data_IF_949543095178
#
_entry.id   IF_949543095178
#
_cell.length_a   1.000
_cell.length_b   1.000
_cell.length_c   1.000
_cell.angle_alpha   90.00
_cell.angle_beta   90.00
_cell.angle_gamma   90.00
#
_symmetry.space_group_name_H-M   'P 1'
#
loop_
_entity.id
_entity.type
_entity.pdbx_description
1 polymer ?
#
# COMPACT_ATOMS: atom_id res chain seq x y z
N UNK A 1 -20.69 -7.79 -12.35
CA UNK A 1 -18.77 -8.55 -12.05
C UNK A 1 -18.26 -6.83 -11.68
N UNK A 2 -18.29 -6.27 -10.63
CA UNK A 2 -17.84 -4.84 -10.33
C UNK A 2 -17.70 -4.97 -8.93
N UNK A 3 -16.79 -4.36 -9.16
CA UNK A 3 -16.07 -2.75 -7.64
C UNK A 3 -15.35 -3.88 -6.75
N UNK A 4 -13.84 -4.42 -6.72
CA UNK A 4 -13.25 -4.58 -5.68
C UNK A 4 -12.11 -3.69 -6.17
N UNK A 5 -11.51 -3.50 -7.17
CA UNK A 5 -10.45 -2.94 -7.81
C UNK A 5 -10.91 -0.94 -7.59
N UNK A 6 -11.80 -0.99 -7.48
CA UNK A 6 -12.13 0.58 -7.48
C UNK A 6 -12.19 1.54 -6.30
N UNK A 7 -11.83 0.56 -5.03
CA UNK A 7 -12.48 0.81 -3.94
C UNK A 7 -11.11 0.98 -3.30
N UNK A 8 -9.81 0.55 -3.36
CA UNK A 8 -8.83 0.64 -2.95
C UNK A 8 -8.34 1.67 -3.92
N UNK A 9 -7.88 1.96 -5.04
CA UNK A 9 -7.20 3.14 -6.14
C UNK A 9 -8.06 4.40 -5.46
N UNK A 10 -8.99 4.42 -5.88
CA UNK A 10 -9.72 5.72 -5.55
C UNK A 10 -9.40 6.88 -4.06
N UNK A 11 -8.68 6.49 -2.82
CA UNK A 11 -9.03 6.92 -1.76
C UNK A 11 -7.21 6.91 -1.69
N UNK A 12 -6.45 6.73 -2.80
CA UNK A 12 -5.07 6.95 -2.59
C UNK A 12 -4.49 7.32 -3.89
N UNK A 13 -5.49 7.93 -5.16
CA UNK A 13 -5.35 8.58 -6.31
C UNK A 13 -5.90 9.71 -6.12
N UNK A 14 -6.61 10.60 -5.02
CA UNK A 14 -7.33 11.59 -4.66
C UNK A 14 -6.09 12.57 -4.05
N UNK A 15 -5.17 11.32 -3.37
CA UNK A 15 -3.67 12.32 -2.54
C UNK A 15 -3.13 13.16 -3.21
N UNK A 16 -2.88 12.24 -4.71
CA UNK A 16 -1.39 12.61 -5.94
C UNK A 16 -2.31 13.42 -6.36
N UNK A 17 -3.53 14.32 -6.25
CA UNK A 17 -4.13 14.79 -7.33
C UNK A 17 -5.44 16.16 -7.09
N UNK A 18 -4.74 16.51 -5.91
CA UNK A 18 -4.90 17.79 -4.83
C UNK A 18 -4.42 18.84 -5.63
N UNK A 19 -4.88 19.44 -6.76
CA UNK A 19 -4.77 20.26 -8.30
C UNK A 19 -4.47 21.68 -7.00
N UNK A 20 -2.82 21.69 -7.68
CA UNK A 20 -2.05 22.79 -7.05
C UNK A 20 -0.77 22.73 -6.00
N UNK A 21 -0.90 21.05 -5.58
CA UNK A 21 0.57 21.06 -4.72
C UNK A 21 1.53 21.35 -5.64
N UNK A 22 3.23 21.87 -4.94
CA UNK A 22 4.48 21.23 -5.65
C UNK A 22 4.56 20.19 -5.69
N UNK A 23 4.61 19.14 -5.54
CA UNK A 23 4.49 17.68 -6.04
C UNK A 23 3.83 17.38 -7.26
N UNK A 24 2.52 17.30 -6.89
CA UNK A 24 1.40 17.40 -8.34
C UNK A 24 2.06 18.33 -9.72
N UNK A 25 2.48 19.82 -9.03
CA UNK A 25 3.29 20.68 -10.64
C UNK A 25 4.51 20.26 -10.92
N UNK A 26 5.54 19.90 -9.53
CA UNK A 26 6.76 19.23 -10.08
C UNK A 26 6.79 17.89 -11.21
N UNK A 27 6.05 17.40 -10.47
CA UNK A 27 5.52 15.99 -11.87
C UNK A 27 4.89 16.25 -13.18
N UNK A 28 4.14 17.04 -13.14
CA UNK A 28 3.77 17.92 -14.41
C UNK A 28 4.38 18.66 -15.18
N UNK A 29 5.38 18.94 -14.71
CA UNK A 29 7.05 19.86 -15.60
C UNK A 29 6.22 21.55 -15.04
N UNK A 30 5.30 22.31 -14.57
CA UNK A 30 4.61 22.98 -14.57
C UNK A 30 5.72 23.63 -13.48
N UNK A 31 6.74 23.94 -12.76
CA UNK A 31 7.61 24.15 -12.07
C UNK A 31 8.75 24.39 -12.62
N UNK A 32 9.01 24.51 -13.96
CA UNK A 32 10.63 24.45 -14.44
C UNK A 32 10.87 25.59 -14.76
N UNK A 33 10.33 26.61 -14.39
CA UNK A 33 10.55 28.05 -14.66
C UNK A 33 11.44 28.76 -13.66
N UNK A 34 10.68 28.04 -11.99
CA UNK A 34 11.15 28.90 -10.96
C UNK A 34 12.12 28.03 -10.05
N UNK A 35 12.84 26.59 -10.48
CA UNK A 35 13.53 25.69 -9.92
C UNK A 35 12.98 24.98 -9.46
N UNK A 36 13.29 24.08 -9.08
CA UNK A 36 12.88 22.55 -8.15
C UNK A 36 13.02 23.23 -6.70
N UNK A 37 11.81 22.97 -5.64
CA UNK A 37 11.72 23.12 -4.57
C UNK A 37 11.43 21.60 -4.00
N UNK A 38 12.93 21.25 -4.26
CA UNK A 38 13.47 19.78 -3.80
C UNK A 38 12.86 19.80 -2.63
N UNK A 39 13.28 20.36 -1.44
CA UNK A 39 12.92 19.96 -0.17
C UNK A 39 10.97 19.67 0.26
N UNK A 40 10.67 20.81 -0.45
CA UNK A 40 9.10 20.60 -0.31
C UNK A 40 8.41 18.92 -1.22
N UNK A 41 9.15 19.26 -2.60
CA UNK A 41 8.79 18.12 -3.19
C UNK A 41 9.22 16.40 -3.09
N UNK A 42 10.38 16.40 -1.75
CA UNK A 42 11.05 15.11 -0.99
C UNK A 42 9.69 15.10 0.53
N UNK A 43 9.46 16.55 0.71
CA UNK A 43 8.73 15.97 1.90
C UNK A 43 7.64 15.94 1.79
N UNK A 44 6.47 16.15 0.56
CA UNK A 44 5.48 15.93 0.22
C UNK A 44 5.65 13.98 -0.53
N UNK A 45 6.60 13.86 -1.23
CA UNK A 45 6.43 12.61 -1.53
C UNK A 45 6.80 11.39 -0.58
N UNK A 46 7.56 11.68 0.30
CA UNK A 46 7.84 10.89 1.82
C UNK A 46 6.09 10.79 2.67
N UNK A 47 4.98 11.91 2.42
CA UNK A 47 4.22 11.76 3.79
C UNK A 47 3.13 11.15 2.34
N UNK A 48 3.19 10.67 0.67
CA UNK A 48 2.36 10.32 0.28
C UNK A 48 2.78 8.89 0.36
N UNK A 49 4.11 8.26 -0.09
CA UNK A 49 4.25 6.86 0.41
C UNK A 49 4.31 6.79 1.82
N UNK A 50 4.05 7.39 2.85
CA UNK A 50 3.68 6.88 4.34
C UNK A 50 2.42 6.62 3.99
N UNK A 51 1.81 7.61 3.44
CA UNK A 51 0.24 7.11 3.45
C UNK A 51 -0.46 5.83 2.40
N UNK A 52 0.84 5.71 1.54
CA UNK A 52 0.34 4.55 0.76
C UNK A 52 0.61 2.87 1.26
N UNK A 53 1.72 3.31 2.29
CA UNK A 53 2.54 2.01 2.93
C UNK A 53 0.95 1.92 4.00
N UNK A 54 0.65 2.88 4.71
CA UNK A 54 -0.80 2.55 5.50
C UNK A 54 -1.77 1.88 5.11
N UNK A 55 -2.38 2.73 4.01
CA UNK A 55 -3.47 2.28 3.13
C UNK A 55 -2.90 0.51 2.63
N UNK A 56 -1.86 0.18 2.57
CA UNK A 56 -1.94 -0.84 1.75
C UNK A 56 -1.48 -2.04 3.04
N UNK A 57 -1.04 -1.51 4.18
CA UNK A 57 -1.00 -2.02 5.57
C UNK A 57 -2.68 -2.79 5.67
N UNK A 58 -3.30 -1.97 6.11
CA UNK A 58 -4.49 -1.71 6.51
C UNK A 58 -5.36 -3.15 5.35
N UNK A 59 -5.28 -2.97 4.38
CA UNK A 59 -5.74 -3.90 3.28
C UNK A 59 -5.35 -5.30 3.40
N UNK A 60 -4.13 -5.32 3.54
CA UNK A 60 -3.40 -6.60 3.89
C UNK A 60 -4.19 -7.15 5.47
N UNK A 61 -4.33 -6.59 6.48
CA UNK A 61 -4.96 -6.93 7.19
C UNK A 61 -5.92 -7.39 7.22
N UNK A 62 -7.05 -6.66 6.41
CA UNK A 62 -8.45 -7.33 6.05
C UNK A 62 -8.51 -8.73 5.64
N UNK A 63 -7.26 -8.58 4.45
CA UNK A 63 -7.01 -9.62 4.01
C UNK A 63 -6.77 -11.25 5.00
N UNK A 64 -5.51 -10.56 5.74
CA UNK A 64 -5.71 -12.32 6.48
C UNK A 64 -6.45 -12.23 7.57
N UNK A 65 -7.51 -11.17 7.77
CA UNK A 65 -8.90 -11.59 8.69
C UNK A 65 -9.48 -12.42 7.41
N UNK A 66 -9.59 -12.06 6.54
CA UNK A 66 -10.47 -13.14 5.43
C UNK A 66 -9.73 -14.77 5.66
N UNK A 67 -8.48 -14.49 5.01
CA UNK A 67 -7.85 -15.61 5.27
C UNK A 67 -7.81 -16.75 6.13
N UNK A 68 -7.73 -15.50 7.22
CA UNK A 68 -7.89 -16.96 8.81
C UNK A 68 -9.45 -17.48 8.99
N UNK A 69 -10.39 -16.96 8.65
CA UNK A 69 -11.80 -17.38 8.32
C UNK A 69 -12.17 -18.69 7.27
N UNK A 70 -11.64 -18.32 5.87
CA UNK A 70 -10.96 -19.35 5.44
C UNK A 70 -10.74 -20.27 5.75
N UNK A 71 -9.71 -20.40 6.51
CA UNK A 71 -8.74 -21.77 6.99
C UNK A 71 -9.47 -22.36 8.26
N UNK A 72 -10.18 -21.58 8.92
CA UNK A 72 -11.26 -22.48 9.63
C UNK A 72 -12.13 -23.39 9.46
N UNK A 73 -12.72 -23.05 7.84
CA UNK A 73 -13.69 -23.67 7.20
C UNK A 73 -12.70 -25.23 6.75
N UNK A 74 -14.52 -26.15 7.86
CA UNK A 74 -13.79 -27.68 7.84
C UNK A 74 -14.40 -28.24 6.70
N UNK A 75 -12.78 -28.49 6.08
CA UNK A 75 -13.19 -29.41 4.89
C UNK A 75 -12.56 -30.98 4.73
N UNK A 76 -12.84 -31.86 4.22
CA UNK A 76 -12.55 -33.24 4.44
C UNK A 76 -11.98 -33.95 3.53
N UNK A 77 -10.65 -34.34 3.50
CA UNK A 77 -10.32 -35.40 1.93
C UNK A 77 -9.09 -34.86 1.50
N UNK A 78 -8.43 -35.09 0.39
CA UNK A 78 -7.42 -34.33 -0.23
C UNK A 78 -7.50 -33.16 -1.02
N UNK A 79 -8.61 -32.59 -1.37
CA UNK A 79 -9.18 -31.48 -1.84
C UNK A 79 -9.31 -30.45 -1.06
N UNK A 80 -9.92 -30.46 0.70
CA UNK A 80 -10.12 -29.87 1.68
C UNK A 80 -8.26 -29.80 2.51
N UNK A 81 -7.27 -30.72 2.20
CA UNK A 81 -6.02 -30.30 2.67
C UNK A 81 -5.24 -29.72 1.98
N UNK A 82 -5.89 -29.88 0.34
CA UNK A 82 -5.20 -29.23 -0.73
C UNK A 82 -5.58 -27.30 -0.34
N UNK A 83 -6.81 -27.11 -0.44
CA UNK A 83 -7.53 -26.01 0.25
C UNK A 83 -6.74 -25.40 1.39
N UNK A 84 -6.64 -26.11 1.87
CA UNK A 84 -5.50 -25.64 3.67
C UNK A 84 -4.58 -25.28 3.36
N UNK A 85 -3.18 -26.12 2.65
CA UNK A 85 -2.54 -25.71 1.94
C UNK A 85 -1.88 -24.39 1.43
N UNK A 86 -3.11 -23.97 0.54
CA UNK A 86 -3.62 -22.99 -0.28
C UNK A 86 -3.63 -21.50 0.35
N UNK A 87 -4.09 -21.91 1.40
CA UNK A 87 -4.69 -21.07 2.20
C UNK A 87 -3.37 -20.21 2.55
N UNK A 88 -2.88 -21.40 3.49
CA UNK A 88 -1.76 -21.35 4.47
C UNK A 88 -0.63 -20.36 3.83
N UNK A 89 -0.32 -21.01 2.39
CA UNK A 89 0.59 -19.78 1.34
C UNK A 89 0.07 -18.92 1.40
N UNK A 90 -0.87 -18.31 1.27
CA UNK A 90 -1.52 -17.28 1.03
C UNK A 90 -1.63 -16.18 2.18
N UNK A 91 -2.08 -16.55 3.43
CA UNK A 91 -1.76 -16.30 4.78
C UNK A 91 0.00 -15.91 5.02
N UNK A 92 0.89 -16.49 4.62
CA UNK A 92 1.96 -16.03 4.69
C UNK A 92 2.68 -14.72 3.34
N UNK A 93 2.21 -15.59 2.36
CA UNK A 93 2.48 -14.22 1.58
C UNK A 93 1.58 -12.80 1.96
N UNK A 94 0.13 -12.81 2.39
CA UNK A 94 -0.33 -11.50 3.17
C UNK A 94 1.11 -11.26 3.99
N UNK A 95 0.73 -12.00 5.03
CA UNK A 95 2.15 -11.40 6.15
C UNK A 95 3.73 -10.45 5.62
N UNK A 96 3.46 -11.19 4.35
CA UNK A 96 5.52 -10.77 4.20
C UNK A 96 5.20 -9.44 3.64
N UNK A 97 3.70 -8.82 2.72
CA UNK A 97 3.62 -7.59 2.35
C UNK A 97 2.88 -6.83 3.10
N UNK A 98 2.71 -6.93 4.23
CA UNK A 98 2.27 -5.91 5.52
C UNK A 98 3.67 -5.59 6.02
N UNK A 99 4.68 -6.85 6.35
CA UNK A 99 6.00 -6.20 6.85
C UNK A 99 6.47 -5.54 5.94
N UNK A 100 6.50 -6.10 4.81
CA UNK A 100 7.36 -5.08 3.66
C UNK A 100 6.64 -3.60 3.63
N UNK A 101 5.41 -3.32 3.66
CA UNK A 101 4.37 -1.78 3.58
C UNK A 101 5.14 -1.06 5.16
N UNK A 102 5.06 -1.87 6.10
CA UNK A 102 5.47 -1.22 7.73
C UNK A 102 7.23 -0.68 7.50
N UNK A 103 7.50 -1.91 6.72
CA UNK A 103 9.21 -1.40 7.03
C UNK A 103 9.60 -0.06 6.20
N UNK A 104 9.06 -0.01 4.84
CA UNK A 104 9.04 0.34 3.92
C UNK A 104 8.44 2.26 4.19
N UNK A 105 7.50 2.16 4.97
CA UNK A 105 6.58 3.69 6.19
C UNK A 105 7.60 3.75 7.08
N UNK A 106 7.98 2.79 8.01
CA UNK A 106 9.43 3.26 8.66
C UNK A 106 10.67 3.59 8.22
N UNK A 107 11.05 3.25 7.32
CA UNK A 107 12.61 4.20 6.23
C UNK A 107 11.95 5.15 5.86
N UNK A 108 10.96 5.45 5.34
CA UNK A 108 10.45 6.62 4.74
C UNK A 108 10.45 7.84 5.99
N UNK A 109 10.31 7.43 7.39
CA UNK A 109 9.82 8.27 7.95
C UNK A 109 11.43 8.64 9.14
N UNK A 110 12.45 7.39 8.43
CA UNK A 110 13.79 8.01 9.45
C UNK A 110 14.58 8.86 9.12
N UNK A 111 15.53 9.30 9.69
CA UNK A 111 16.39 10.74 9.34
C UNK A 111 17.59 9.74 8.29
N UNK A 112 17.90 8.73 7.94
CA UNK A 112 18.01 7.74 6.46
C UNK A 112 17.40 8.49 5.35
N UNK A 113 16.40 8.81 4.98
CA UNK A 113 15.58 9.32 3.96
C UNK A 113 15.82 10.70 3.73
N UNK A 114 16.17 11.14 4.48
CA UNK A 114 16.59 12.85 4.06
C UNK A 114 18.11 12.64 3.55
N UNK A 115 18.59 11.53 3.46
CA UNK A 115 20.36 12.04 3.00
C UNK A 115 20.50 11.50 2.17
#
# INVERSE_FOLDING_TARGET
MTTLDQYTVSNTFEAIGRTGDTLSNAVSGLDFYNGCPCPTVLRESQNLIASLCTSHANAIKDMEDVLSQAKALIWEGKAGEAFHTDVDGAIVIAQTAGNGATTTARFIESPEALL
#
